data_IF_774380413023
#
_entry.id   IF_774380413023
#
_cell.length_a   1.000
_cell.length_b   1.000
_cell.length_c   1.000
_cell.angle_alpha   90.00
_cell.angle_beta   90.00
_cell.angle_gamma   90.00
#
_symmetry.space_group_name_H-M   'P 1'
#
loop_
_entity.id
_entity.type
_entity.pdbx_description
1 polymer ?
#
# COMPACT_ATOMS: atom_id res chain seq x y z
N UNK A 1 77.07 -48.53 31.55
CA UNK A 1 77.66 -48.72 31.03
C UNK A 1 77.76 -48.86 29.14
N UNK A 2 77.37 -48.08 28.60
CA UNK A 2 77.02 -48.66 26.48
C UNK A 2 76.14 -49.46 26.67
N UNK A 3 74.84 -49.33 25.25
CA UNK A 3 74.95 -48.13 24.18
C UNK A 3 73.68 -48.70 22.94
N UNK A 4 73.02 -47.62 22.93
CA UNK A 4 72.38 -47.10 21.79
C UNK A 4 71.71 -47.85 21.09
N UNK A 5 70.26 -47.38 20.98
CA UNK A 5 69.04 -47.77 20.13
C UNK A 5 69.38 -47.26 18.65
N UNK A 6 68.41 -48.17 17.71
CA UNK A 6 68.45 -48.10 16.51
C UNK A 6 67.45 -47.63 16.23
N UNK A 7 67.47 -46.78 15.38
CA UNK A 7 66.21 -45.93 14.49
C UNK A 7 66.02 -45.92 13.58
N UNK A 8 64.62 -46.41 13.05
CA UNK A 8 64.32 -46.53 11.39
C UNK A 8 62.88 -46.50 11.43
N UNK A 9 62.40 -45.58 10.69
CA UNK A 9 61.44 -45.57 10.07
C UNK A 9 61.19 -43.93 9.99
N UNK A 10 61.06 -43.48 8.27
CA UNK A 10 59.55 -43.67 7.81
C UNK A 10 59.39 -42.42 7.44
N UNK A 11 59.48 -42.24 6.09
CA UNK A 11 58.38 -40.81 5.71
C UNK A 11 57.34 -40.87 5.80
N UNK A 12 56.58 -39.04 6.29
CA UNK A 12 55.33 -38.58 5.97
C UNK A 12 55.14 -38.04 5.09
N UNK A 13 53.99 -38.29 3.61
CA UNK A 13 53.95 -37.47 2.66
C UNK A 13 52.92 -36.40 3.20
N UNK A 14 53.01 -35.30 2.68
CA UNK A 14 52.21 -33.89 3.52
C UNK A 14 50.96 -34.06 2.19
N UNK A 15 49.71 -34.02 2.53
CA UNK A 15 49.09 -34.27 1.36
C UNK A 15 48.28 -32.45 1.85
N UNK A 16 48.60 -31.37 0.96
CA UNK A 16 48.31 -29.86 0.54
C UNK A 16 46.51 -30.30 -0.23
N UNK A 17 45.96 -30.14 0.72
CA UNK A 17 44.42 -29.91 0.80
C UNK A 17 44.30 -28.16 -0.27
N UNK A 18 43.72 -28.72 -1.39
CA UNK A 18 43.67 -27.15 -2.07
C UNK A 18 41.98 -27.31 -1.38
N UNK A 19 41.58 -26.30 -0.79
CA UNK A 19 40.29 -25.47 -0.71
C UNK A 19 39.55 -24.99 -1.73
N UNK A 20 38.53 -25.86 -2.39
CA UNK A 20 37.98 -25.07 -2.92
C UNK A 20 36.99 -23.61 -2.41
N UNK A 21 37.59 -22.76 -2.24
CA UNK A 21 36.41 -21.30 -1.57
C UNK A 21 35.23 -21.35 -3.07
N UNK A 22 34.14 -21.65 -2.70
CA UNK A 22 33.46 -21.03 -3.67
C UNK A 22 33.12 -19.34 -3.18
N UNK A 23 33.22 -18.70 -4.37
CA UNK A 23 32.90 -17.45 -4.33
C UNK A 23 31.67 -16.69 -3.17
N UNK A 24 31.98 -16.01 -2.31
CA UNK A 24 30.76 -15.63 -1.58
C UNK A 24 30.26 -14.33 -2.44
N UNK A 25 28.38 -15.27 -2.60
CA UNK A 25 27.75 -14.43 -3.05
C UNK A 25 27.82 -12.95 -2.50
N UNK A 26 27.79 -11.83 -3.77
CA UNK A 26 27.61 -10.59 -3.51
C UNK A 26 26.19 -10.43 -2.55
N UNK A 27 26.74 -9.99 -0.67
CA UNK A 27 25.43 -9.14 -0.65
C UNK A 27 25.08 -8.55 -1.32
N UNK A 28 23.58 -7.94 -1.60
CA UNK A 28 22.79 -7.10 -2.27
C UNK A 28 23.46 -6.06 -1.56
N UNK A 29 23.86 -5.23 -2.55
CA UNK A 29 24.01 -3.51 -1.37
C UNK A 29 23.05 -3.03 -1.26
N UNK A 30 23.67 -2.38 -0.11
CA UNK A 30 22.43 -1.81 0.82
C UNK A 30 21.57 -0.61 0.02
N UNK A 31 20.41 -0.65 -0.10
CA UNK A 31 19.73 0.68 -1.16
C UNK A 31 19.52 1.61 0.08
N UNK A 32 20.53 2.97 -0.42
CA UNK A 32 19.86 3.95 0.21
C UNK A 32 18.25 4.06 0.33
N UNK A 33 17.85 4.49 1.95
CA UNK A 33 16.28 4.96 2.39
C UNK A 33 16.10 5.57 1.19
N UNK A 34 16.30 6.85 1.02
CA UNK A 34 15.58 7.75 0.40
C UNK A 34 15.74 7.62 -1.63
N UNK A 35 16.71 6.63 -2.04
CA UNK A 35 16.32 5.83 -2.96
C UNK A 35 15.32 4.69 -2.99
N UNK A 36 15.36 3.86 -1.42
CA UNK A 36 13.81 2.92 -1.56
C UNK A 36 12.81 3.94 -1.26
N UNK A 37 12.72 5.03 -0.88
CA UNK A 37 11.68 5.62 -1.07
C UNK A 37 11.11 6.39 -2.25
N UNK A 38 11.99 6.69 -2.84
CA UNK A 38 11.88 7.27 -4.38
C UNK A 38 11.35 6.08 -5.31
N UNK A 39 11.40 4.95 -5.15
CA UNK A 39 11.09 4.03 -6.05
C UNK A 39 9.74 3.71 -5.36
N UNK A 40 9.76 3.56 -4.27
CA UNK A 40 8.46 3.51 -3.26
C UNK A 40 7.10 4.52 -4.52
N UNK A 41 7.41 5.43 -4.13
CA UNK A 41 6.56 6.50 -4.47
C UNK A 41 7.08 7.64 -5.41
N UNK A 42 7.98 7.81 -6.25
CA UNK A 42 8.49 8.38 -6.73
C UNK A 42 8.35 8.44 -8.20
N UNK A 43 7.65 7.00 -8.60
CA UNK A 43 6.90 6.70 -9.97
C UNK A 43 5.64 7.87 -10.16
N UNK A 44 5.60 9.41 -10.46
CA UNK A 44 5.03 10.62 -10.13
C UNK A 44 3.24 9.61 -9.82
N UNK A 45 2.89 10.29 -9.08
CA UNK A 45 1.14 10.23 -8.38
C UNK A 45 0.73 10.71 -10.02
N UNK A 46 -0.68 10.02 -10.15
CA UNK A 46 -0.87 10.33 -11.20
C UNK A 46 -1.55 11.14 -10.47
N UNK A 47 -1.44 12.57 -11.15
CA UNK A 47 -2.16 13.62 -10.93
C UNK A 47 -2.87 14.05 -12.05
N UNK A 48 -4.34 14.14 -11.61
CA UNK A 48 -5.10 15.27 -12.33
C UNK A 48 -5.08 16.34 -12.59
N UNK A 49 -6.15 16.77 -13.29
CA UNK A 49 -5.72 18.34 -13.54
C UNK A 49 -5.83 19.46 -12.05
N UNK A 50 -6.92 18.88 -11.54
CA UNK A 50 -7.58 19.67 -9.97
C UNK A 50 -6.72 19.03 -8.63
N UNK A 51 -6.25 18.07 -9.15
CA UNK A 51 -4.70 17.33 -7.68
C UNK A 51 -4.47 18.73 -6.97
N UNK A 52 -4.09 20.09 -7.66
CA UNK A 52 -3.40 21.01 -6.87
C UNK A 52 -4.24 21.68 -5.51
N UNK A 53 -5.40 21.63 -6.38
CA UNK A 53 -6.89 22.51 -5.74
C UNK A 53 -6.62 21.22 -4.81
N UNK A 54 -7.12 20.27 -4.86
CA UNK A 54 -7.47 19.20 -3.98
C UNK A 54 -6.89 18.64 -2.41
N UNK A 55 -5.50 19.30 -3.42
CA UNK A 55 -4.42 19.17 -1.77
C UNK A 55 -4.34 20.39 -0.92
N UNK A 56 -4.91 21.73 -1.81
CA UNK A 56 -4.93 22.92 -0.62
C UNK A 56 -6.29 22.73 0.03
N UNK A 57 -7.03 22.19 -0.23
CA UNK A 57 -8.63 21.34 0.22
C UNK A 57 -8.30 20.66 1.54
N UNK A 58 -7.72 19.96 1.19
CA UNK A 58 -7.15 18.47 1.90
C UNK A 58 -6.32 19.31 3.23
N UNK A 59 -4.62 20.02 3.04
CA UNK A 59 -4.32 20.34 4.03
C UNK A 59 -5.42 21.85 4.51
N UNK A 60 -6.05 22.39 3.78
CA UNK A 60 -6.72 23.50 4.36
C UNK A 60 -8.00 22.58 5.58
N UNK A 61 -8.54 21.62 5.18
CA UNK A 61 -9.21 20.90 6.28
C UNK A 61 -8.94 20.56 7.90
N UNK A 62 -7.45 19.94 7.34
CA UNK A 62 -6.29 19.37 8.20
C UNK A 62 -5.74 20.73 9.39
N UNK A 63 -5.30 21.57 8.59
CA UNK A 63 -5.39 22.78 9.16
C UNK A 63 -6.52 23.37 10.17
N UNK A 64 -7.44 22.84 9.57
CA UNK A 64 -8.71 23.18 10.85
C UNK A 64 -8.95 22.85 11.16
N UNK A 65 -8.64 21.70 11.85
CA UNK A 65 -9.00 20.61 12.30
C UNK A 65 -10.09 20.14 12.27
N UNK A 66 -10.90 19.52 11.18
CA UNK A 66 -11.32 19.10 10.85
C UNK A 66 -12.06 17.64 11.22
N UNK A 67 -13.06 17.20 12.03
CA UNK A 67 -12.94 15.90 12.48
C UNK A 67 -12.59 14.98 11.52
N UNK A 68 -12.37 13.73 11.49
CA UNK A 68 -12.48 12.69 9.82
C UNK A 68 -13.69 11.85 9.82
N UNK A 69 -13.82 11.84 8.79
CA UNK A 69 -15.25 11.17 8.79
C UNK A 69 -15.37 10.08 9.24
N UNK A 70 -16.28 9.94 9.89
CA UNK A 70 -17.07 8.35 10.67
C UNK A 70 -17.54 7.15 9.87
N UNK A 71 -16.65 6.88 8.37
CA UNK A 71 -17.18 6.58 7.70
C UNK A 71 -16.54 4.86 7.78
N UNK A 72 -16.93 3.93 7.60
CA UNK A 72 -16.85 2.51 7.32
C UNK A 72 -17.48 1.55 5.96
N UNK A 73 -17.36 1.67 4.84
CA UNK A 73 -18.12 0.93 4.08
C UNK A 73 -18.81 -0.46 4.46
N UNK A 74 -20.27 -0.30 3.93
CA UNK A 74 -21.02 -1.36 4.53
C UNK A 74 -20.62 -2.24 3.49
N UNK A 75 -20.32 -2.38 3.04
CA UNK A 75 -19.97 -3.23 1.69
C UNK A 75 -19.04 -4.40 2.12
N UNK A 76 -18.09 -3.84 3.01
CA UNK A 76 -17.39 -4.49 3.85
C UNK A 76 -17.55 -5.51 5.06
N UNK A 77 -17.93 -6.78 5.21
CA UNK A 77 -18.63 -7.52 6.25
C UNK A 77 -17.39 -8.51 7.13
N UNK A 78 -16.58 -7.70 7.74
CA UNK A 78 -15.15 -7.78 8.32
C UNK A 78 -15.60 -8.64 9.78
N UNK A 79 -15.38 -10.09 9.79
CA UNK A 79 -15.95 -11.09 11.00
C UNK A 79 -14.74 -11.16 11.58
N UNK A 80 -12.80 -10.99 11.19
CA UNK A 80 -12.21 -10.81 12.10
C UNK A 80 -11.19 -10.34 11.30
N UNK A 81 -10.29 -9.37 12.23
CA UNK A 81 -9.33 -8.69 11.47
C UNK A 81 -9.33 -7.41 12.39
N UNK A 82 -8.27 -5.87 12.26
CA UNK A 82 -8.73 -4.73 12.23
C UNK A 82 -8.78 -3.84 11.57
N UNK A 83 -9.19 -2.72 11.35
CA UNK A 83 -9.31 -1.57 10.68
C UNK A 83 -9.04 -0.62 11.42
N UNK A 84 -7.58 -0.50 10.45
CA UNK A 84 -6.55 0.75 10.39
C UNK A 84 -6.81 2.22 9.58
N UNK A 85 -7.60 3.23 10.03
CA UNK A 85 -7.47 4.55 9.89
C UNK A 85 -5.99 4.82 9.17
N UNK A 86 -6.46 5.45 8.27
CA UNK A 86 -4.70 6.28 7.07
C UNK A 86 -4.99 7.42 8.33
N UNK A 87 -4.02 8.44 7.47
CA UNK A 87 -3.51 9.35 8.65
C UNK A 87 -4.55 10.72 8.64
N UNK A 88 -5.12 11.21 7.49
CA UNK A 88 -6.01 12.17 7.31
C UNK A 88 -7.35 11.60 6.18
N UNK A 89 -8.08 12.43 6.43
CA UNK A 89 -8.96 11.95 4.97
C UNK A 89 -8.72 13.39 4.04
N UNK A 90 -9.17 12.84 2.62
CA UNK A 90 -8.33 13.40 1.97
C UNK A 90 -9.54 14.36 0.65
N UNK A 91 -9.51 15.01 -0.03
CA UNK A 91 -10.86 15.76 -1.11
C UNK A 91 -10.39 15.70 -2.14
N UNK A 92 -11.08 15.81 -3.13
CA UNK A 92 -11.31 16.57 -4.77
C UNK A 92 -12.29 17.35 -5.13
N UNK A 93 -11.56 18.26 -5.37
CA UNK A 93 -12.09 19.55 -5.82
C UNK A 93 -13.41 19.51 -6.95
N UNK A 94 -14.12 20.62 -7.07
CA UNK A 94 -15.30 20.47 -8.04
C UNK A 94 -16.09 19.52 -8.97
N UNK A 95 -16.13 18.38 -7.99
CA UNK A 95 -16.27 17.35 -8.75
C UNK A 95 -17.60 16.34 -8.54
N UNK A 96 -18.26 17.02 -7.79
CA UNK A 96 -19.74 16.49 -7.47
C UNK A 96 -21.06 17.92 -7.64
N UNK A 97 -21.99 17.22 -8.56
CA UNK A 97 -23.03 18.02 -8.59
C UNK A 97 -23.43 18.75 -7.59
N UNK A 98 -23.61 20.32 -7.60
CA UNK A 98 -23.52 21.12 -6.38
C UNK A 98 -24.43 20.66 -5.27
N UNK A 99 -24.52 20.95 -3.69
CA UNK A 99 -25.30 20.10 -3.19
C UNK A 99 -25.40 20.86 -1.89
N UNK A 100 -26.46 20.35 -0.61
CA UNK A 100 -26.53 21.27 0.33
C UNK A 100 -24.95 20.87 1.28
N UNK A 101 -23.89 20.06 1.17
CA UNK A 101 -22.60 19.56 1.64
C UNK A 101 -21.68 20.05 0.69
N UNK A 102 -21.73 20.87 -0.54
CA UNK A 102 -20.38 21.30 -1.37
C UNK A 102 -21.02 20.55 -2.71
N UNK A 103 -20.09 20.66 -3.41
CA UNK A 103 -19.77 20.03 -4.65
C UNK A 103 -18.29 19.37 -4.50
N UNK A 104 -17.60 19.19 -3.32
CA UNK A 104 -16.28 18.51 -3.50
C UNK A 104 -16.52 16.96 -2.81
N UNK A 105 -15.56 16.17 -3.38
CA UNK A 105 -15.72 14.84 -2.59
C UNK A 105 -14.85 14.50 -1.50
N UNK A 106 -15.48 13.67 -0.66
CA UNK A 106 -14.12 13.42 0.80
C UNK A 106 -13.63 11.93 0.26
N UNK A 107 -12.49 12.03 0.47
CA UNK A 107 -11.96 10.41 0.36
C UNK A 107 -11.62 9.98 2.18
N UNK A 108 -12.00 9.00 1.52
CA UNK A 108 -11.56 7.95 3.28
C UNK A 108 -10.87 6.81 3.23
N UNK A 109 -9.60 6.52 3.43
CA UNK A 109 -8.67 5.63 3.28
C UNK A 109 -8.43 4.83 4.22
N UNK A 110 -8.43 3.16 4.60
CA UNK A 110 -8.42 2.33 5.49
C UNK A 110 -7.62 1.15 5.10
N UNK A 111 -7.48 0.09 5.78
CA UNK A 111 -6.47 -1.09 5.44
C UNK A 111 -6.84 -1.95 6.80
N UNK A 112 -6.66 -3.17 6.06
CA UNK A 112 -7.12 -4.66 6.96
C UNK A 112 -5.84 -5.12 6.78
N UNK A 113 -4.68 -5.21 8.18
CA UNK A 113 -4.23 -6.30 7.66
C UNK A 113 -4.15 -8.00 7.74
N UNK A 114 -4.02 -8.77 7.08
CA UNK A 114 -3.95 -10.24 7.07
C UNK A 114 -3.40 -10.91 8.22
N UNK A 115 -3.51 -11.97 8.93
CA UNK A 115 -4.86 -12.49 8.93
C UNK A 115 -5.94 -12.03 9.51
N UNK A 116 -7.29 -12.07 8.54
CA UNK A 116 -8.45 -11.53 8.62
C UNK A 116 -9.28 -11.81 7.74
N UNK A 117 -10.82 -11.84 8.03
CA UNK A 117 -11.90 -12.64 7.25
C UNK A 117 -12.94 -11.28 6.95
N UNK A 118 -13.32 -11.49 6.06
CA UNK A 118 -14.17 -10.35 5.38
C UNK A 118 -15.37 -11.28 4.28
N UNK A 119 -16.03 -11.36 4.86
CA UNK A 119 -16.93 -12.43 4.24
C UNK A 119 -17.60 -11.49 2.72
N UNK A 120 -17.56 -10.66 2.61
CA UNK A 120 -17.88 -9.93 1.48
C UNK A 120 -17.17 -9.81 0.34
N UNK A 121 -15.60 -10.45 0.31
CA UNK A 121 -14.88 -10.70 -0.45
C UNK A 121 -15.26 -11.73 -1.64
N UNK A 122 -14.39 -11.70 -2.85
CA UNK A 122 -14.71 -13.09 -3.47
C UNK A 122 -13.92 -14.14 -3.18
N UNK A 123 -13.11 -14.29 -2.31
CA UNK A 123 -12.69 -15.19 -1.35
C UNK A 123 -12.05 -14.17 -0.18
N UNK A 124 -13.21 -15.15 1.47
CA UNK A 124 -13.25 -14.72 1.91
C UNK A 124 -12.16 -14.14 3.29
N UNK A 125 -10.75 -14.38 2.62
CA UNK A 125 -9.97 -14.62 3.81
C UNK A 125 -8.81 -13.42 2.99
N UNK A 126 -8.39 -12.72 4.09
CA UNK A 126 -7.35 -11.43 3.85
C UNK A 126 -5.56 -12.41 4.15
N UNK A 127 -4.89 -13.03 3.94
CA UNK A 127 -3.83 -13.93 4.03
C UNK A 127 -2.96 -13.52 4.90
N UNK A 128 -1.99 -14.09 5.49
CA UNK A 128 -0.53 -13.05 6.73
C UNK A 128 0.25 -12.81 5.79
N UNK A 129 0.68 -11.72 5.65
CA UNK A 129 1.37 -10.76 5.01
C UNK A 129 1.13 -9.98 3.35
N UNK A 130 -0.38 -9.86 3.83
CA UNK A 130 -0.77 -9.26 2.87
C UNK A 130 -1.55 -7.81 3.36
N UNK A 131 -2.22 -6.83 2.53
CA UNK A 131 -2.97 -6.11 3.35
C UNK A 131 -4.54 -5.70 2.32
N UNK A 132 -5.43 -5.67 2.89
CA UNK A 132 -6.27 -5.17 2.07
C UNK A 132 -6.49 -3.47 2.26
N UNK A 133 -6.53 -3.00 1.32
CA UNK A 133 -6.19 -0.92 1.30
C UNK A 133 -7.98 -0.90 0.81
N UNK A 134 -8.25 0.00 1.19
CA UNK A 134 -9.69 0.69 0.70
C UNK A 134 -9.90 1.68 0.70
N UNK A 135 -10.65 2.57 0.22
CA UNK A 135 -10.48 4.20 -0.57
C UNK A 135 -11.78 4.16 -0.71
N UNK A 136 -12.80 4.87 -0.05
CA UNK A 136 -13.97 5.30 -0.42
C UNK A 136 -14.44 6.76 -0.76
N UNK A 137 -15.16 7.29 -1.90
CA UNK A 137 -14.99 8.66 -2.55
C UNK A 137 -16.76 8.70 -1.80
N UNK A 138 -16.53 9.71 -0.88
CA UNK A 138 -18.02 10.21 -0.47
C UNK A 138 -18.81 10.73 -1.34
N UNK A 139 -20.05 10.88 -1.59
CA UNK A 139 -20.47 11.44 -2.61
C UNK A 139 -20.40 11.69 -4.08
N UNK A 140 -19.50 10.62 -4.38
CA UNK A 140 -19.65 9.64 -5.61
C UNK A 140 -20.74 8.61 -5.78
N UNK A 141 -21.20 8.49 -7.28
CA UNK A 141 -22.22 7.58 -7.18
C UNK A 141 -21.79 6.46 -7.55
N UNK A 142 -22.27 5.20 -7.77
CA UNK A 142 -21.74 4.04 -7.68
C UNK A 142 -20.97 3.25 -9.52
N UNK A 143 -20.25 2.68 -9.15
CA UNK A 143 -19.70 1.44 -9.75
C UNK A 143 -19.96 1.71 -11.77
N UNK A 144 -19.55 2.50 -12.42
CA UNK A 144 -20.12 2.41 -14.10
C UNK A 144 -19.21 1.07 -14.31
N UNK A 145 -19.85 -0.31 -14.80
CA UNK A 145 -19.32 -1.47 -14.71
C UNK A 145 -18.09 -1.12 -16.28
N UNK A 146 -18.07 -0.19 -16.94
CA UNK A 146 -17.55 0.29 -18.02
C UNK A 146 -16.43 0.95 -18.04
N UNK A 147 -16.31 1.76 -16.87
CA UNK A 147 -14.89 2.46 -16.57
C UNK A 147 -14.72 2.53 -15.44
N UNK A 148 -13.36 1.53 -15.63
CA UNK A 148 -12.71 1.71 -14.17
C UNK A 148 -11.60 3.25 -13.57
N UNK A 149 -12.06 3.18 -12.41
CA UNK A 149 -11.33 4.16 -11.91
C UNK A 149 -9.61 4.35 -11.89
N UNK A 150 -8.95 5.30 -12.07
CA UNK A 150 -7.29 5.15 -12.08
C UNK A 150 -6.82 5.94 -10.61
N UNK A 151 -7.58 4.58 -9.75
CA UNK A 151 -6.66 5.24 -8.56
C UNK A 151 -5.89 3.66 -8.33
N UNK A 152 -4.81 4.06 -7.43
CA UNK A 152 -3.50 3.56 -7.63
C UNK A 152 -3.97 3.37 -5.81
N UNK A 153 -2.95 2.14 -4.91
CA UNK A 153 -2.14 2.33 -4.12
C UNK A 153 -0.52 1.98 -4.41
N UNK A 154 0.53 2.50 -3.93
CA UNK A 154 1.57 2.32 -3.54
C UNK A 154 2.02 1.79 -2.00
N UNK A 155 2.89 1.24 -2.10
CA UNK A 155 3.41 1.06 -0.38
C UNK A 155 5.14 0.40 -0.37
N UNK A 156 5.53 0.92 0.82
CA UNK A 156 7.15 0.77 1.17
C UNK A 156 6.71 -0.10 2.34
N UNK A 157 7.43 -0.92 2.92
CA UNK A 157 7.59 -1.86 4.20
C UNK A 157 8.66 -1.67 4.77
N UNK A 158 8.80 -0.61 5.56
CA UNK A 158 10.02 -0.76 6.19
C UNK A 158 10.87 -1.19 6.91
N UNK A 159 10.54 -2.84 7.30
CA UNK A 159 11.21 -3.62 7.91
C UNK A 159 12.02 -4.92 6.81
N UNK A 160 11.52 -4.05 5.64
CA UNK A 160 12.40 -5.43 4.75
C UNK A 160 12.37 -4.40 3.17
N UNK A 161 12.13 -3.21 3.10
CA UNK A 161 12.18 -2.33 2.55
C UNK A 161 11.85 -2.55 0.89
N UNK A 162 10.55 -3.67 1.01
CA UNK A 162 10.15 -4.64 -0.08
C UNK A 162 8.97 -3.14 -0.81
N UNK A 163 8.62 -2.37 -1.78
CA UNK A 163 7.61 -1.87 -2.13
C UNK A 163 7.03 -2.60 -3.11
N UNK A 164 5.89 -1.58 -3.59
CA UNK A 164 4.89 -1.93 -4.79
C UNK A 164 3.83 -1.04 -4.98
N UNK A 165 3.84 -0.81 -6.16
CA UNK A 165 2.42 -0.15 -6.61
C UNK A 165 1.02 -1.41 -7.46
N UNK A 166 -0.46 -1.14 -7.17
CA UNK A 166 -0.89 -1.64 -7.55
C UNK A 166 -2.46 -0.66 -7.87
N UNK A 167 -3.17 -1.24 -8.43
CA UNK A 167 -4.34 -0.44 -8.95
C UNK A 167 -5.54 -1.08 -7.68
N UNK A 168 -6.84 0.06 -7.41
CA UNK A 168 -7.56 -0.22 -6.78
C UNK A 168 -9.00 -0.46 -7.61
N UNK A 169 -9.72 -1.27 -6.85
CA UNK A 169 -10.95 -1.77 -7.73
C UNK A 169 -11.65 -1.98 -7.08
N UNK A 170 -13.34 -2.27 -7.86
CA UNK A 170 -14.72 -2.75 -7.16
C UNK A 170 -14.64 -4.11 -6.72
N UNK A 171 -13.53 -4.24 -5.04
CA UNK A 171 -13.44 -5.76 -5.01
C UNK A 171 -15.17 -6.71 -4.67
N UNK A 172 -16.35 -5.59 -3.93
CA UNK A 172 -17.53 -5.79 -3.20
C UNK A 172 -18.24 -5.63 -4.46
N UNK A 173 -19.83 -6.02 -4.35
CA UNK A 173 -20.89 -5.43 -4.45
C UNK A 173 -21.08 -4.12 -4.12
N UNK A 174 -21.54 -2.90 -4.77
CA UNK A 174 -21.94 -1.88 -4.59
C UNK A 174 -22.80 -1.43 -3.67
N UNK A 175 -22.68 -0.66 -2.47
CA UNK A 175 -23.74 -0.78 -1.39
C UNK A 175 -24.00 0.81 -0.84
N UNK A 176 -22.98 1.76 -1.29
CA UNK A 176 -23.25 3.24 -0.80
C UNK A 176 -22.60 4.19 -1.96
N UNK A 177 -21.37 5.08 -1.27
CA UNK A 177 -20.48 5.63 -1.82
C UNK A 177 -19.31 4.58 -2.27
N UNK A 178 -18.61 5.29 -3.73
CA UNK A 178 -18.18 4.22 -4.11
C UNK A 178 -16.36 4.09 -3.37
N UNK A 179 -16.78 2.59 -3.08
CA UNK A 179 -15.28 1.91 -2.64
C UNK A 179 -14.28 1.05 -3.33
N UNK A 180 -13.13 1.21 -3.39
CA UNK A 180 -12.32 0.81 -4.29
C UNK A 180 -11.70 -0.01 -3.24
N UNK A 181 -10.64 -1.30 -3.13
CA UNK A 181 -9.60 -2.03 -2.52
C UNK A 181 -9.04 -2.73 -3.08
N UNK A 182 -8.30 -3.47 -2.95
CA UNK A 182 -7.29 -4.11 -3.67
C UNK A 182 -6.75 -5.03 -2.32
N UNK A 183 -6.28 -6.35 -2.06
CA UNK A 183 -5.40 -6.91 -1.22
C UNK A 183 -3.79 -7.12 -1.98
N UNK A 184 -2.74 -6.42 -1.17
CA UNK A 184 -1.49 -6.41 -1.83
C UNK A 184 -0.46 -7.53 -0.86
N UNK A 185 0.45 -7.56 -1.30
CA UNK A 185 1.20 -8.81 -0.99
C UNK A 185 2.43 -7.75 -0.35
N UNK A 186 2.47 -7.47 1.16
CA UNK A 186 3.86 -6.20 1.72
C UNK A 186 4.35 -6.96 2.62
N UNK A 187 4.27 -7.92 3.23
CA UNK A 187 5.09 -8.77 3.97
C UNK A 187 4.87 -8.39 5.74
N UNK A 188 5.26 -8.60 6.47
CA UNK A 188 4.95 -8.32 7.92
C UNK A 188 5.93 -7.45 8.32
N UNK A 189 5.46 -6.55 8.97
CA UNK A 189 6.19 -5.63 9.77
C UNK A 189 5.03 -3.84 9.66
N UNK A 190 5.54 -2.61 9.72
CA UNK A 190 5.27 -1.53 9.75
C UNK A 190 5.30 -1.23 7.79
N UNK A 191 4.13 -0.31 7.42
CA UNK A 191 4.34 -0.34 5.96
C UNK A 191 3.34 0.74 5.56
N UNK A 192 4.36 1.40 5.08
CA UNK A 192 3.49 2.96 4.67
C UNK A 192 2.99 2.78 3.34
N UNK A 193 1.79 3.16 3.64
CA UNK A 193 0.78 3.21 2.17
C UNK A 193 0.59 5.03 1.60
N UNK A 194 0.28 4.80 -0.05
CA UNK A 194 0.20 6.19 -0.81
C UNK A 194 -0.96 5.41 -1.61
N UNK A 195 -2.41 6.12 -1.44
CA UNK A 195 -2.90 6.04 -2.31
C UNK A 195 -3.80 7.39 -2.87
N UNK A 196 -3.19 7.38 -4.34
CA UNK A 196 -3.66 8.61 -4.93
C UNK A 196 -4.36 8.32 -6.58
N UNK A 197 -4.77 9.28 -6.87
CA UNK A 197 -5.41 9.13 -8.67
C UNK A 197 -7.01 9.54 -8.55
N UNK A 198 -7.81 8.90 -9.12
CA UNK A 198 -9.05 9.86 -9.59
C UNK A 198 -10.27 8.73 -9.38
N UNK A 199 -11.14 9.45 -9.06
CA UNK A 199 -12.83 8.36 -9.26
C UNK A 199 -13.45 8.77 -10.13
N UNK A 200 -14.33 8.18 -11.06
CA UNK A 200 -15.30 8.56 -12.08
C UNK A 200 -16.94 8.65 -11.75
N UNK A 201 -17.14 9.63 -11.46
CA UNK A 201 -18.58 9.96 -11.19
C UNK A 201 -19.44 9.73 -12.40
N UNK A 202 -20.19 8.92 -12.96
CA UNK A 202 -21.28 8.75 -13.83
C UNK A 202 -22.54 9.65 -13.70
N UNK A 203 -22.91 10.09 -12.77
CA UNK A 203 -23.90 10.88 -12.31
C UNK A 203 -23.33 12.30 -12.68
N UNK A 204 -22.16 12.59 -12.20
CA UNK A 204 -22.11 14.15 -12.43
C UNK A 204 -22.23 14.92 -13.94
N UNK A 205 -22.84 14.43 -14.79
CA UNK A 205 -23.41 15.08 -16.09
C UNK A 205 -22.15 15.94 -16.61
N UNK A 206 -21.21 15.17 -17.16
CA UNK A 206 -20.08 15.95 -18.07
C UNK A 206 -19.15 16.73 -16.90
N UNK A 207 -19.57 16.94 -15.26
CA UNK A 207 -18.21 17.44 -14.92
C UNK A 207 -17.11 15.94 -14.86
N UNK A 208 -15.97 16.80 -14.25
CA UNK A 208 -14.44 16.20 -14.61
C UNK A 208 -14.63 14.89 -13.53
N UNK A 209 -13.48 13.96 -13.40
CA UNK A 209 -13.43 13.21 -12.24
C UNK A 209 -12.95 13.79 -10.83
N UNK A 210 -13.08 12.93 -9.96
CA UNK A 210 -12.79 13.29 -8.87
C UNK A 210 -11.13 12.91 -8.16
N UNK A 211 -10.66 13.76 -8.74
CA UNK A 211 -8.91 14.00 -8.89
C UNK A 211 -8.45 14.22 -7.40
N UNK A 212 -8.24 12.67 -5.91
CA UNK A 212 -8.26 13.33 -5.40
C UNK A 212 -6.77 13.73 -4.80
N UNK A 213 -6.53 14.33 -3.70
CA UNK A 213 -5.27 14.97 -3.01
C UNK A 213 -4.83 13.08 -2.61
N UNK A 214 -3.36 13.16 -2.80
CA UNK A 214 -2.53 12.13 -2.30
C UNK A 214 -3.01 11.74 -0.21
N UNK A 215 -3.05 10.38 -0.28
CA UNK A 215 -3.48 10.06 1.09
C UNK A 215 -2.46 9.11 1.63
N UNK A 216 -1.48 9.55 3.15
CA UNK A 216 -0.67 8.84 3.57
C UNK A 216 -1.55 7.77 4.98
N UNK A 217 -0.96 6.23 5.04
CA UNK A 217 -1.67 5.37 5.84
C UNK A 217 -0.31 5.06 6.49
N UNK A 218 0.29 4.46 7.54
CA UNK A 218 0.79 3.78 8.26
C UNK A 218 -0.08 2.52 9.31
N UNK A 219 0.57 1.38 8.70
CA UNK A 219 -0.38 -0.11 9.06
C UNK A 219 0.78 -0.90 9.77
N UNK A 220 0.30 -1.49 10.65
CA UNK A 220 0.68 -2.72 10.91
C UNK A 220 0.14 -4.29 10.10
N UNK A 221 1.57 -4.76 9.65
CA UNK A 221 0.99 -5.84 8.66
C UNK A 221 1.48 -7.34 9.35
#
# INVERSE_FOLDING_TARGET
MMRRIVGIAASVGILVGLGSQAPAAAQPEPVDDLTAVRTAFGAGLPVGALTPQSVLETLGRVAAGVPRASYFPRSVQLAEGVVQPFLYDTSASDCLLPNALGDDSIGVAQAIAGPAVDTSLPTPVIPPGTVNVLFSGLGTSTSSPFRGDPMTVSWLNLNTMRSGTAPLFQERPADGPRTLSNTVETGRGTVVFLVSGSMIDNTSRDLPACDFAPVVGVVQA
#
